data_IF_964807064218
#
_entry.id   IF_964807064218
#
_cell.length_a   1.000
_cell.length_b   1.000
_cell.length_c   1.000
_cell.angle_alpha   90.00
_cell.angle_beta   90.00
_cell.angle_gamma   90.00
#
_symmetry.space_group_name_H-M   'P 1'
#
loop_
_entity.id
_entity.type
_entity.pdbx_description
1 polymer ?
#
# COMPACT_ATOMS: atom_id res chain seq x y z
N UNK A 1 39.68 -38.04 75.92
CA UNK A 1 40.23 -37.33 74.22
C UNK A 1 40.05 -37.48 73.17
N UNK A 2 39.06 -36.86 72.57
CA UNK A 2 38.42 -37.07 71.03
C UNK A 2 39.43 -36.60 70.35
N UNK A 3 39.49 -36.49 69.00
CA UNK A 3 39.74 -35.43 67.91
C UNK A 3 38.70 -35.25 67.05
N UNK A 4 38.08 -33.99 67.05
CA UNK A 4 37.16 -33.74 65.90
C UNK A 4 37.90 -34.01 64.10
N UNK A 5 37.00 -34.50 63.75
CA UNK A 5 36.91 -34.55 61.97
C UNK A 5 37.09 -33.48 61.27
N UNK A 6 37.52 -33.27 60.32
CA UNK A 6 37.48 -32.18 59.36
C UNK A 6 36.73 -33.25 58.27
N UNK A 7 35.87 -32.21 56.96
CA UNK A 7 35.22 -32.41 56.00
C UNK A 7 36.32 -31.47 55.30
N UNK A 8 36.66 -31.87 53.74
CA UNK A 8 37.19 -31.53 52.59
C UNK A 8 36.24 -31.53 52.22
N UNK A 9 35.39 -30.75 51.26
CA UNK A 9 34.68 -30.86 50.11
C UNK A 9 35.26 -29.28 49.22
N UNK A 10 36.19 -28.96 48.39
CA UNK A 10 36.18 -27.79 47.59
C UNK A 10 35.19 -28.15 46.40
N UNK A 11 34.77 -27.22 45.66
CA UNK A 11 33.92 -27.21 44.57
C UNK A 11 34.96 -27.23 43.38
N UNK A 12 34.66 -28.07 42.55
CA UNK A 12 35.06 -28.36 41.13
C UNK A 12 34.88 -26.97 40.10
N UNK A 13 36.10 -25.64 39.79
CA UNK A 13 35.40 -25.06 39.29
C UNK A 13 35.68 -25.70 37.55
N UNK A 14 34.37 -26.38 37.05
CA UNK A 14 34.15 -26.67 35.47
C UNK A 14 34.40 -25.06 34.92
N UNK A 15 35.11 -24.88 34.35
CA UNK A 15 35.27 -23.54 33.48
C UNK A 15 34.36 -24.27 32.25
N UNK A 16 33.89 -23.17 32.22
CA UNK A 16 32.86 -23.20 30.92
C UNK A 16 33.43 -21.71 30.02
N UNK A 17 33.97 -22.31 29.25
CA UNK A 17 33.97 -20.43 28.35
C UNK A 17 32.89 -19.65 28.22
N UNK A 18 32.03 -19.19 29.02
CA UNK A 18 31.21 -18.35 28.32
C UNK A 18 31.55 -16.91 27.57
N UNK A 19 32.24 -17.32 26.30
CA UNK A 19 32.02 -16.51 25.56
C UNK A 19 30.86 -15.12 25.76
N UNK A 20 31.67 -13.48 25.86
CA UNK A 20 30.54 -12.67 26.38
C UNK A 20 29.69 -12.92 24.44
N UNK A 21 28.27 -12.83 24.97
CA UNK A 21 27.08 -12.37 23.94
C UNK A 21 27.92 -11.16 23.45
N UNK A 22 28.33 -11.00 22.51
CA UNK A 22 28.09 -9.55 21.75
C UNK A 22 26.80 -8.94 21.94
N UNK A 23 26.66 -8.44 22.76
CA UNK A 23 25.63 -7.39 22.84
C UNK A 23 25.45 -6.56 21.63
N UNK A 24 24.70 -7.01 20.70
CA UNK A 24 24.44 -6.56 19.56
C UNK A 24 24.05 -5.00 19.61
N UNK A 25 24.70 -4.27 19.80
CA UNK A 25 24.17 -2.38 19.78
C UNK A 25 23.53 -2.01 19.07
N UNK A 26 22.06 -2.22 18.85
CA UNK A 26 21.00 -1.73 18.31
C UNK A 26 21.62 -0.25 17.81
N UNK A 27 22.17 0.82 17.24
CA UNK A 27 22.20 1.88 16.94
C UNK A 27 21.42 2.22 15.71
N UNK A 28 21.01 3.24 15.67
CA UNK A 28 20.06 3.80 14.25
C UNK A 28 20.88 4.07 12.92
N UNK A 29 20.41 3.40 11.87
CA UNK A 29 21.28 3.54 10.86
C UNK A 29 20.25 4.99 10.04
N UNK A 30 21.47 5.91 9.86
CA UNK A 30 20.34 7.08 9.19
C UNK A 30 20.95 7.39 7.59
N UNK A 31 19.97 7.55 6.77
CA UNK A 31 20.19 8.05 5.71
C UNK A 31 19.76 9.09 5.15
N UNK A 32 19.83 9.98 4.50
CA UNK A 32 19.95 11.32 4.17
C UNK A 32 20.28 11.49 2.47
N UNK A 33 19.47 12.12 1.49
CA UNK A 33 19.65 11.98 0.08
C UNK A 33 18.44 13.30 -0.80
N UNK A 34 19.01 12.95 -1.81
CA UNK A 34 17.45 13.71 -2.74
C UNK A 34 17.30 13.09 -3.52
N UNK A 35 15.86 13.29 -3.83
CA UNK A 35 14.86 12.52 -4.89
C UNK A 35 14.92 13.74 -6.21
N UNK A 36 15.42 13.45 -7.24
CA UNK A 36 14.73 13.95 -8.41
C UNK A 36 14.10 13.36 -9.48
N UNK A 37 13.06 14.24 -10.02
CA UNK A 37 12.57 13.17 -11.51
C UNK A 37 13.64 13.13 -12.93
N UNK A 38 13.58 12.42 -13.94
CA UNK A 38 14.01 12.56 -14.85
C UNK A 38 14.11 13.60 -15.93
N UNK A 39 13.29 14.78 -15.79
CA UNK A 39 13.61 16.09 -16.19
C UNK A 39 14.31 16.76 -15.15
N UNK A 40 15.36 16.40 -13.97
CA UNK A 40 16.11 16.94 -13.06
C UNK A 40 15.06 17.99 -11.72
N UNK A 41 13.74 18.13 -12.18
CA UNK A 41 13.29 18.75 -11.08
C UNK A 41 12.91 17.92 -9.78
N UNK A 42 12.69 18.35 -8.90
CA UNK A 42 12.39 17.66 -7.38
C UNK A 42 10.76 17.39 -7.88
N UNK A 43 9.82 15.82 -7.03
CA UNK A 43 8.64 15.78 -7.11
C UNK A 43 7.80 16.95 -6.58
N UNK A 44 6.91 16.88 -7.37
CA UNK A 44 5.46 17.83 -6.98
C UNK A 44 5.54 17.67 -5.76
N UNK A 45 5.37 16.57 -4.52
CA UNK A 45 4.80 16.34 -3.86
C UNK A 45 5.14 15.41 -2.79
N UNK A 46 5.53 15.26 -1.77
CA UNK A 46 6.28 14.90 -0.73
C UNK A 46 6.13 12.82 -1.44
N UNK A 47 7.22 12.44 -1.37
CA UNK A 47 7.47 11.03 -1.73
C UNK A 47 7.90 9.85 -0.67
N UNK A 48 6.94 9.17 -0.66
CA UNK A 48 7.29 8.06 0.41
C UNK A 48 8.53 7.05 0.72
N UNK A 49 9.44 7.59 1.13
CA UNK A 49 10.62 6.24 1.61
C UNK A 49 10.55 4.84 2.14
N UNK A 50 10.75 4.26 1.15
CA UNK A 50 10.51 2.23 1.71
C UNK A 50 11.67 1.65 1.79
N UNK A 51 11.18 1.09 2.87
CA UNK A 51 12.48 -0.26 3.00
C UNK A 51 12.06 -1.75 2.88
N UNK A 52 12.21 -1.98 1.87
CA UNK A 52 11.81 -3.33 1.37
C UNK A 52 13.05 -4.51 1.81
N UNK A 53 12.57 -5.64 2.27
CA UNK A 53 13.49 -6.56 3.29
C UNK A 53 12.67 -8.12 2.64
N UNK A 54 13.63 -8.85 2.41
CA UNK A 54 12.83 -10.01 2.07
C UNK A 54 11.61 -9.67 1.00
N UNK A 55 11.32 -9.01 -0.09
CA UNK A 55 10.13 -8.48 -0.60
C UNK A 55 9.20 -7.81 -0.21
N UNK A 56 9.22 -7.24 1.83
CA UNK A 56 8.43 -6.99 2.23
C UNK A 56 8.66 -5.35 2.34
N UNK A 57 7.91 -4.15 1.56
CA UNK A 57 7.70 -3.15 1.91
C UNK A 57 7.06 -2.66 3.33
N UNK A 58 8.16 -1.35 4.04
CA UNK A 58 7.91 -0.82 5.19
C UNK A 58 8.55 0.56 5.12
N UNK A 59 7.54 1.14 4.89
CA UNK A 59 7.66 3.28 4.89
C UNK A 59 8.75 3.68 6.23
N UNK A 60 9.28 4.29 6.02
CA UNK A 60 10.26 4.84 6.66
C UNK A 60 10.30 6.58 6.97
N UNK A 61 9.86 7.17 5.92
CA UNK A 61 9.42 8.46 6.19
C UNK A 61 9.52 8.85 4.78
N UNK A 62 8.94 10.29 4.56
CA UNK A 62 8.88 11.34 3.44
C UNK A 62 9.97 12.12 3.26
N UNK A 63 10.16 12.49 1.45
CA UNK A 63 10.69 13.53 1.23
C UNK A 63 10.57 14.73 1.29
N UNK A 64 10.69 15.87 1.53
CA UNK A 64 10.16 17.50 1.49
C UNK A 64 10.00 17.47 0.27
N UNK A 65 9.32 18.84 0.21
CA UNK A 65 8.83 19.46 -1.35
C UNK A 65 9.73 20.05 -2.55
N UNK A 66 10.59 19.65 -1.88
CA UNK A 66 12.43 19.82 -2.51
C UNK A 66 13.14 19.00 -3.14
N UNK A 67 12.42 17.20 -2.73
CA UNK A 67 12.97 15.93 -2.99
C UNK A 67 13.99 15.71 -1.61
N UNK A 68 14.44 16.14 -0.56
CA UNK A 68 15.31 16.36 0.33
C UNK A 68 14.67 14.74 1.29
N UNK A 69 15.34 14.03 1.61
CA UNK A 69 15.14 13.08 2.40
C UNK A 69 15.76 13.04 3.71
N UNK A 70 15.43 12.73 4.82
CA UNK A 70 16.22 12.43 6.02
C UNK A 70 15.29 11.00 7.00
N UNK A 71 15.89 9.88 6.89
CA UNK A 71 15.00 9.03 7.41
C UNK A 71 15.94 8.31 8.50
N UNK A 72 15.63 7.44 9.37
CA UNK A 72 15.95 6.58 10.25
C UNK A 72 15.50 4.94 10.02
N UNK A 73 16.40 4.16 9.90
CA UNK A 73 15.76 2.71 9.63
C UNK A 73 15.59 2.65 10.75
N UNK A 74 14.47 1.43 10.58
CA UNK A 74 13.76 0.92 11.75
C UNK A 74 13.28 1.53 12.93
N UNK A 75 13.43 2.58 12.60
CA UNK A 75 12.19 3.96 13.80
C UNK A 75 10.40 2.93 12.92
N UNK A 76 9.61 3.18 13.66
CA UNK A 76 8.52 3.45 12.83
C UNK A 76 7.62 4.55 13.23
N UNK A 77 8.67 5.76 13.20
CA UNK A 77 8.47 7.36 13.47
C UNK A 77 7.39 7.61 11.79
N UNK A 78 6.23 7.21 11.73
CA UNK A 78 5.67 7.91 10.62
C UNK A 78 4.69 8.82 11.46
N UNK A 79 5.05 9.62 11.78
CA UNK A 79 4.14 10.67 12.05
C UNK A 79 3.53 11.11 10.68
N UNK A 80 2.18 10.61 10.05
CA UNK A 80 1.95 11.07 8.62
C UNK A 80 1.60 12.61 8.83
N UNK A 81 2.69 13.20 7.88
CA UNK A 81 2.70 14.26 7.54
C UNK A 81 1.30 14.49 6.71
N UNK A 82 0.58 14.73 6.96
CA UNK A 82 -1.04 15.16 5.93
C UNK A 82 -2.02 13.56 5.42
N UNK A 83 -2.75 13.91 5.83
CA UNK A 83 -3.88 12.78 5.38
C UNK A 83 -4.23 13.00 4.14
N UNK A 84 -3.41 13.76 3.24
CA UNK A 84 -3.42 14.29 1.89
C UNK A 84 -3.34 13.01 0.77
N UNK A 85 -1.70 12.28 1.39
CA UNK A 85 -1.32 10.98 0.54
C UNK A 85 -1.81 9.76 1.66
N UNK A 86 -3.36 9.43 1.14
CA UNK A 86 -3.35 8.46 1.12
C UNK A 86 -3.04 7.67 0.31
N UNK A 87 -1.67 6.93 0.48
CA UNK A 87 -1.00 5.36 -0.31
C UNK A 87 -2.75 4.63 -0.92
N UNK A 88 -2.81 4.02 -2.47
CA UNK A 88 -3.43 3.23 -2.24
C UNK A 88 -4.00 2.12 -1.53
N UNK A 89 -3.06 1.97 -0.52
CA UNK A 89 -3.20 0.78 0.38
C UNK A 89 -4.10 0.72 1.50
N UNK A 90 -4.24 2.41 1.94
CA UNK A 90 -5.23 2.86 3.44
C UNK A 90 -6.40 3.38 3.52
N UNK A 91 -6.79 3.51 1.85
CA UNK A 91 -8.74 3.79 1.66
C UNK A 91 -9.41 2.49 1.64
N UNK A 92 -8.49 1.12 1.22
CA UNK A 92 -9.40 0.43 1.10
C UNK A 92 -9.24 -1.44 2.06
N UNK A 93 -10.02 -0.94 3.06
CA UNK A 93 -10.35 -1.92 3.87
C UNK A 93 -8.99 -2.84 4.16
N UNK A 94 -8.19 -2.27 4.45
CA UNK A 94 -7.38 -3.72 5.38
C UNK A 94 -7.96 -3.47 6.91
N UNK A 95 -8.97 -4.31 7.16
CA UNK A 95 -9.61 -4.58 8.27
C UNK A 95 -8.39 -6.29 8.85
N UNK A 96 -7.61 -5.93 8.64
CA UNK A 96 -6.22 -6.77 9.41
C UNK A 96 -6.10 -6.29 10.33
N UNK A 97 -6.77 -6.27 11.75
CA UNK A 97 -6.34 -5.61 13.21
C UNK A 97 -5.57 -7.61 13.79
N UNK A 98 -4.27 -6.82 12.80
CA UNK A 98 -2.74 -7.55 13.40
C UNK A 98 -2.70 -6.63 13.90
N UNK A 99 -2.92 -6.29 15.26
CA UNK A 99 -2.25 -5.73 16.64
C UNK A 99 -0.61 -5.92 16.10
N UNK A 100 -0.25 -4.41 15.22
CA UNK A 100 0.92 -4.30 15.36
C UNK A 100 1.26 -4.13 16.79
N UNK A 101 1.91 -4.82 17.85
CA UNK A 101 2.56 -4.57 18.92
C UNK A 101 3.37 -3.47 18.68
N UNK A 102 2.52 -2.64 19.21
CA UNK A 102 3.46 -1.12 19.23
C UNK A 102 3.95 -1.24 20.77
N UNK A 103 5.21 -1.88 20.96
CA UNK A 103 6.08 -2.10 22.06
C UNK A 103 6.69 -0.57 21.86
N UNK A 104 7.58 0.22 22.09
CA UNK A 104 8.21 1.05 22.58
C UNK A 104 9.95 0.75 21.76
N UNK A 105 10.06 -0.45 20.70
CA UNK A 105 11.48 -0.62 20.69
C UNK A 105 12.23 0.79 20.28
N UNK A 106 12.86 1.11 21.22
CA UNK A 106 13.75 2.40 20.72
C UNK A 106 14.95 1.56 20.22
N UNK A 107 15.04 0.62 19.44
CA UNK A 107 16.04 -0.12 18.92
C UNK A 107 16.46 0.32 17.43
N UNK A 108 17.15 0.40 16.92
CA UNK A 108 17.72 0.62 15.42
C UNK A 108 17.71 -0.59 14.67
N UNK A 109 17.75 -0.63 13.63
CA UNK A 109 18.34 -1.92 13.01
C UNK A 109 19.63 -2.32 12.81
N UNK A 110 19.66 -3.36 13.60
CA UNK A 110 21.04 -3.96 13.16
C UNK A 110 21.68 -4.04 11.90
N UNK A 111 23.25 -3.97 11.35
CA UNK A 111 23.74 -4.58 10.09
C UNK A 111 22.97 -5.73 9.75
N UNK A 112 23.14 -6.70 10.22
CA UNK A 112 22.87 -8.04 9.94
C UNK A 112 21.80 -8.42 9.33
N UNK A 113 20.11 -6.90 9.70
CA UNK A 113 19.09 -7.27 9.63
C UNK A 113 19.06 -6.17 7.69
N UNK A 114 20.02 -5.60 7.71
CA UNK A 114 19.77 -4.93 6.08
C UNK A 114 20.74 -5.93 5.00
N UNK A 115 21.02 -6.99 5.25
CA UNK A 115 21.06 -7.94 4.53
C UNK A 115 19.75 -8.38 3.54
N UNK A 116 19.88 -8.16 2.47
CA UNK A 116 18.71 -8.34 1.37
C UNK A 116 17.80 -7.15 1.75
N UNK A 117 18.30 -6.27 2.27
CA UNK A 117 17.07 -4.83 2.22
C UNK A 117 17.86 -4.21 1.11
N UNK A 118 16.78 -3.37 0.62
CA UNK A 118 17.16 -2.33 -0.48
C UNK A 118 16.43 -1.09 -0.04
N UNK A 119 16.56 -0.37 -0.21
CA UNK A 119 15.60 1.62 0.03
C UNK A 119 15.81 2.24 -0.99
N UNK A 120 14.33 2.72 -1.56
CA UNK A 120 13.77 3.50 -2.51
C UNK A 120 12.60 4.03 -2.22
N UNK A 121 12.28 4.97 -3.38
CA UNK A 121 11.38 5.58 -3.07
C UNK A 121 10.10 5.20 -3.67
N UNK A 122 8.49 5.33 -2.96
CA UNK A 122 7.66 5.10 -3.80
C UNK A 122 6.75 6.23 -4.45
N UNK A 123 6.18 6.42 -5.50
CA UNK A 123 5.45 7.17 -6.09
C UNK A 123 4.71 6.67 -7.14
N UNK A 124 3.27 6.73 -7.15
CA UNK A 124 2.72 6.05 -8.05
C UNK A 124 2.57 6.75 -9.49
N UNK A 125 3.00 5.98 -10.50
CA UNK A 125 3.65 6.12 -11.92
C UNK A 125 5.17 6.35 -12.35
N UNK A 126 5.82 6.00 -11.80
CA UNK A 126 7.24 6.20 -11.28
C UNK A 126 8.03 4.74 -11.07
N UNK A 127 9.15 4.89 -11.04
CA UNK A 127 10.32 3.83 -10.72
C UNK A 127 11.55 4.35 -9.84
N UNK A 128 11.59 4.21 -8.66
CA UNK A 128 12.84 4.91 -8.03
C UNK A 128 13.90 3.54 -8.52
N UNK A 129 15.35 4.41 -8.61
CA UNK A 129 16.61 3.71 -8.36
C UNK A 129 16.41 3.30 -7.00
N UNK A 130 16.90 2.61 -6.87
CA UNK A 130 17.39 1.13 -5.69
C UNK A 130 18.57 1.31 -5.08
N UNK A 131 18.95 1.79 -4.33
CA UNK A 131 19.76 1.75 -2.70
C UNK A 131 19.77 0.46 -2.51
N UNK A 132 21.37 -0.27 -2.50
CA UNK A 132 21.04 -1.83 -1.71
C UNK A 132 21.88 -1.35 -0.45
N UNK A 133 21.47 -1.88 0.60
CA UNK A 133 21.57 -1.76 2.02
C UNK A 133 22.62 -2.75 2.30
N UNK A 134 22.61 -3.79 1.61
CA UNK A 134 23.48 -4.92 1.71
C UNK A 134 25.48 -4.69 1.74
N UNK A 135 25.90 -4.61 3.21
CA UNK A 135 27.36 -4.24 3.28
C UNK A 135 27.41 -2.99 3.60
N UNK A 136 25.95 -1.89 4.26
CA UNK A 136 26.44 -1.08 4.61
C UNK A 136 26.54 -1.31 6.50
N UNK A 137 27.40 -0.08 6.68
CA UNK A 137 27.76 -0.66 8.42
C UNK A 137 27.04 1.14 8.72
N UNK A 138 27.18 0.67 10.09
CA UNK A 138 26.80 2.10 10.88
C UNK A 138 27.31 3.37 10.81
N UNK A 139 29.04 3.09 10.38
CA UNK A 139 29.95 4.27 10.56
C UNK A 139 29.91 4.80 9.33
N UNK A 140 28.94 4.24 8.04
CA UNK A 140 29.18 5.12 6.54
C UNK A 140 28.06 5.98 6.88
N UNK A 141 28.98 6.81 5.77
CA UNK A 141 28.23 8.33 5.65
C UNK A 141 26.54 8.02 4.89
N UNK A 142 25.81 9.45 6.35
CA UNK A 142 24.30 8.73 5.60
C UNK A 142 24.33 9.32 4.35
N UNK A 143 24.39 10.45 3.60
CA UNK A 143 24.05 10.63 2.79
C UNK A 143 24.50 9.75 1.44
N UNK A 144 23.47 9.44 0.92
CA UNK A 144 22.98 8.23 -0.13
C UNK A 144 23.18 9.02 -1.64
N UNK A 145 23.60 10.18 -1.91
CA UNK A 145 23.17 10.72 -2.92
C UNK A 145 21.84 11.17 -3.11
N UNK A 146 21.51 10.93 -5.04
CA UNK A 146 20.73 11.44 -5.15
C UNK A 146 19.69 10.10 -6.01
N UNK A 147 18.48 9.95 -5.58
CA UNK A 147 17.83 8.25 -6.16
C UNK A 147 17.01 8.94 -7.40
N UNK A 148 17.06 8.94 -8.53
CA UNK A 148 16.15 9.42 -9.32
C UNK A 148 14.81 8.51 -9.75
N UNK A 149 13.46 9.15 -9.66
CA UNK A 149 12.34 9.12 -9.90
C UNK A 149 12.20 9.10 -11.48
N UNK A 150 12.15 7.18 -12.15
CA UNK A 150 12.13 7.07 -13.71
C UNK A 150 10.66 7.08 -14.32
N UNK A 151 10.04 7.89 -14.87
CA UNK A 151 8.64 7.86 -15.26
C UNK A 151 8.08 6.44 -15.78
N UNK A 152 7.00 5.51 -15.63
CA UNK A 152 6.63 4.21 -16.59
C UNK A 152 5.98 4.69 -17.75
N UNK A 153 6.40 3.96 -18.85
CA UNK A 153 6.54 4.61 -19.90
C UNK A 153 4.65 4.46 -20.64
N UNK A 154 4.10 4.03 -19.99
CA UNK A 154 2.13 3.21 -19.70
C UNK A 154 1.92 3.97 -19.10
N UNK A 155 2.04 4.61 -18.55
CA UNK A 155 1.10 5.25 -16.89
C UNK A 155 0.83 6.82 -17.67
N UNK A 156 -0.16 7.24 -18.28
CA UNK A 156 -0.80 8.98 -18.04
C UNK A 156 -1.00 9.88 -16.73
N UNK A 157 -1.42 8.83 -15.43
CA UNK A 157 -1.97 9.58 -14.48
C UNK A 157 -1.24 9.69 -13.46
N UNK A 158 -1.18 11.08 -12.72
CA UNK A 158 -0.87 11.17 -11.84
C UNK A 158 -1.01 11.05 -10.27
N UNK A 159 -0.29 11.40 -9.59
CA UNK A 159 -0.51 11.46 -8.31
C UNK A 159 -1.14 12.90 -7.72
N UNK A 160 -0.43 14.13 -8.50
CA UNK A 160 -0.46 15.28 -8.62
C UNK A 160 -1.02 15.74 -9.65
N UNK A 161 -1.34 16.94 -9.28
CA UNK A 161 -2.33 18.04 -10.71
C UNK A 161 -1.47 18.54 -11.23
N UNK A 162 -1.17 18.34 -12.40
CA UNK A 162 -0.38 19.57 -13.56
C UNK A 162 -1.46 20.79 -13.79
N UNK A 163 -2.48 20.83 -14.24
CA UNK A 163 -3.21 22.12 -14.44
C UNK A 163 -3.12 23.43 -12.75
N UNK A 164 -3.02 22.33 -11.52
CA UNK A 164 -2.72 23.14 -10.54
C UNK A 164 -1.41 23.87 -10.34
N UNK A 165 -0.40 23.59 -10.87
CA UNK A 165 0.97 24.59 -11.38
C UNK A 165 0.34 25.75 -11.38
N UNK A 166 -0.43 26.19 -12.38
CA UNK A 166 -0.57 27.08 -13.36
C UNK A 166 -2.00 28.45 -11.95
N UNK A 167 -2.12 27.87 -10.93
CA UNK A 167 -3.07 28.85 -10.17
C UNK A 167 -2.07 30.24 -9.84
N UNK A 168 -3.43 30.85 -9.82
CA UNK A 168 -3.06 32.16 -9.95
C UNK A 168 -1.72 32.95 -8.34
N UNK A 169 -1.20 33.60 -7.82
CA UNK A 169 -1.02 33.38 -6.57
C UNK A 169 -1.97 33.84 -5.12
N UNK A 170 -3.06 34.41 -5.74
CA UNK A 170 -4.01 34.71 -4.27
C UNK A 170 -4.54 33.42 -4.01
N UNK A 171 -4.83 32.38 -5.30
CA UNK A 171 -5.48 31.08 -4.75
C UNK A 171 -4.44 30.02 -4.64
N UNK A 172 -3.53 30.35 -4.54
CA UNK A 172 -2.61 29.14 -4.06
C UNK A 172 -2.38 29.50 -2.58
N UNK A 173 -2.28 30.73 -2.25
CA UNK A 173 -2.25 31.61 -0.74
C UNK A 173 -3.63 30.88 0.22
N UNK A 174 -4.17 31.10 -0.80
CA UNK A 174 -6.02 30.51 0.00
C UNK A 174 -6.00 28.67 0.08
N UNK A 175 -5.51 28.07 -1.10
CA UNK A 175 -5.50 26.80 -0.73
C UNK A 175 -4.13 26.54 0.57
N UNK A 176 -3.39 26.85 0.64
CA UNK A 176 -2.00 26.16 1.18
C UNK A 176 -2.84 26.85 2.61
N UNK A 177 -3.60 28.39 2.98
CA UNK A 177 -4.44 28.38 4.41
C UNK A 177 -5.22 27.46 4.15
N UNK A 178 -6.06 26.86 3.45
CA UNK A 178 -7.15 25.63 3.63
C UNK A 178 -6.45 24.34 3.63
N UNK A 179 -4.94 23.78 3.23
CA UNK A 179 -4.60 22.66 3.45
C UNK A 179 -4.37 22.64 4.80
N UNK A 180 -3.36 23.79 5.69
CA UNK A 180 -2.90 23.60 6.80
C UNK A 180 -3.97 23.59 7.93
N UNK A 181 -5.05 23.87 7.71
CA UNK A 181 -6.35 24.23 8.47
C UNK A 181 -7.08 22.33 8.10
N UNK A 182 -6.77 21.87 6.72
CA UNK A 182 -7.22 20.56 6.87
C UNK A 182 -6.51 19.39 7.70
N UNK A 183 -5.16 19.85 7.66
CA UNK A 183 -3.78 19.32 8.37
C UNK A 183 -4.88 19.44 10.52
N UNK A 184 -4.96 20.54 10.67
CA UNK A 184 -5.57 21.04 11.89
C UNK A 184 -6.92 20.30 12.21
N UNK A 185 -7.35 19.48 11.56
CA UNK A 185 -8.74 19.02 11.46
C UNK A 185 -9.72 20.14 11.63
N UNK A 186 -9.59 21.30 11.58
CA UNK A 186 -10.33 22.65 11.44
C UNK A 186 -11.65 22.46 9.50
N UNK A 187 -12.34 21.76 9.61
CA UNK A 187 -12.84 21.55 8.82
C UNK A 187 -13.64 22.62 7.71
N UNK A 188 -14.47 23.01 8.49
CA UNK A 188 -15.12 24.28 8.28
C UNK A 188 -14.37 25.83 7.63
N UNK A 189 -13.59 26.27 8.69
CA UNK A 189 -12.72 26.79 8.60
C UNK A 189 -11.78 26.48 7.43
N UNK A 190 -11.27 25.32 6.72
CA UNK A 190 -10.26 25.17 5.62
C UNK A 190 -11.63 24.99 4.53
N UNK A 191 -12.68 25.20 4.48
CA UNK A 191 -13.63 25.17 3.45
C UNK A 191 -13.72 25.99 2.65
N UNK A 192 -13.78 27.31 3.93
CA UNK A 192 -13.94 28.72 3.87
C UNK A 192 -12.79 29.37 2.72
N UNK A 193 -11.49 28.75 2.83
CA UNK A 193 -10.23 28.94 2.24
C UNK A 193 -10.20 28.39 0.85
N UNK A 194 -10.17 26.91 1.25
CA UNK A 194 -10.45 25.86 -0.02
C UNK A 194 -11.39 26.55 -1.58
N UNK A 195 -13.13 27.12 -0.94
CA UNK A 195 -13.94 27.62 -1.61
C UNK A 195 -12.93 28.87 -2.21
N UNK A 196 -12.56 30.04 -1.33
CA UNK A 196 -11.61 30.99 -2.23
C UNK A 196 -10.87 31.02 -3.16
N UNK A 197 -9.89 30.00 -3.05
CA UNK A 197 -8.88 29.22 -3.73
C UNK A 197 -9.92 28.82 -5.07
N UNK A 198 -10.87 27.96 -5.56
CA UNK A 198 -11.65 27.44 -6.80
C UNK A 198 -12.50 28.33 -7.18
N UNK A 199 -13.09 29.33 -6.64
CA UNK A 199 -13.43 30.68 -6.96
C UNK A 199 -12.95 31.95 -7.58
N UNK A 200 -11.39 31.32 -7.16
CA UNK A 200 -10.07 32.81 -7.98
C UNK A 200 -9.26 31.74 -9.29
N UNK A 201 -9.60 30.23 -9.07
CA UNK A 201 -9.29 29.72 -10.13
C UNK A 201 -9.86 28.59 -10.36
N UNK A 202 -10.83 28.45 -10.96
CA UNK A 202 -11.82 27.04 -11.05
C UNK A 202 -11.41 26.06 -11.77
N UNK A 203 -10.00 26.29 -12.64
CA UNK A 203 -9.15 24.88 -12.92
C UNK A 203 -8.36 24.19 -12.13
N UNK A 204 -7.94 24.97 -10.73
CA UNK A 204 -7.70 24.65 -9.60
C UNK A 204 -7.64 22.88 -9.21
N UNK A 205 -7.68 21.70 -9.82
CA UNK A 205 -8.20 20.85 -9.65
C UNK A 205 -7.51 19.97 -8.22
N UNK A 206 -6.61 20.60 -7.80
CA UNK A 206 -5.88 19.87 -6.50
C UNK A 206 -6.73 20.94 -5.49
N UNK A 207 -7.43 22.31 -5.21
CA UNK A 207 -8.12 22.65 -4.04
C UNK A 207 -9.52 22.17 -4.02
N UNK A 208 -10.10 21.83 -5.73
CA UNK A 208 -11.68 20.67 -5.74
C UNK A 208 -11.14 19.79 -5.04
N UNK A 209 -10.01 19.06 -5.58
CA UNK A 209 -9.81 17.63 -4.29
C UNK A 209 -10.17 17.79 -3.11
N UNK A 210 -9.33 18.75 -2.36
CA UNK A 210 -9.27 19.22 -0.83
C UNK A 210 -10.36 19.75 -0.60
N UNK A 211 -11.32 20.28 -0.90
CA UNK A 211 -12.28 21.15 -1.13
C UNK A 211 -13.27 19.31 -0.80
N UNK A 212 -13.20 18.51 -1.60
CA UNK A 212 -14.34 17.34 -1.86
C UNK A 212 -13.48 16.42 0.11
N UNK A 213 -12.83 16.51 0.24
CA UNK A 213 -11.92 15.72 1.41
C UNK A 213 -12.75 16.77 2.66
N UNK A 214 -12.39 18.03 2.71
CA UNK A 214 -13.71 19.01 3.70
C UNK A 214 -14.62 18.57 3.98
N UNK A 215 -15.58 18.12 2.63
CA UNK A 215 -17.23 17.80 3.26
C UNK A 215 -17.14 16.65 3.36
N UNK A 216 -16.36 15.49 2.83
CA UNK A 216 -16.44 13.87 3.66
C UNK A 216 -16.04 14.15 5.02
N UNK A 217 -14.71 14.61 5.30
CA UNK A 217 -14.56 14.72 6.74
C UNK A 217 -15.93 15.81 7.64
N UNK A 218 -16.76 16.27 7.43
CA UNK A 218 -17.83 17.00 7.65
C UNK A 218 -19.06 16.12 7.01
N UNK A 219 -18.68 14.48 7.02
CA UNK A 219 -20.19 13.84 6.39
C UNK A 219 -21.18 14.44 5.25
N UNK A 220 -20.81 15.38 4.39
CA UNK A 220 -21.46 16.21 3.49
C UNK A 220 -21.14 15.08 2.32
N UNK A 221 -21.12 13.86 2.33
CA UNK A 221 -21.22 12.93 0.70
C UNK A 221 -21.44 13.52 -0.44
N UNK A 222 -22.66 14.13 -0.55
CA UNK A 222 -22.97 14.70 -1.65
C UNK A 222 -22.07 16.02 -2.31
N UNK A 223 -22.08 16.79 -1.32
CA UNK A 223 -20.66 18.20 -2.03
C UNK A 223 -19.63 17.40 -1.92
N UNK A 224 -19.09 16.06 -1.21
CA UNK A 224 -17.73 15.89 -1.63
C UNK A 224 -17.62 15.42 -2.82
N UNK A 225 -18.64 14.24 -3.58
CA UNK A 225 -19.17 13.99 -4.95
C UNK A 225 -18.37 14.81 -5.76
N UNK A 226 -19.16 16.06 -5.75
CA UNK A 226 -19.31 17.18 -6.65
C UNK A 226 -18.36 18.17 -6.60
N UNK A 227 -17.12 18.43 -5.39
CA UNK A 227 -16.20 18.37 -5.62
C UNK A 227 -15.14 17.94 -6.02
N UNK A 228 -15.15 16.65 -6.05
CA UNK A 228 -14.22 15.68 -6.81
C UNK A 228 -14.79 15.60 -8.15
N UNK A 229 -15.80 15.44 -8.66
CA UNK A 229 -16.70 15.52 -9.90
C UNK A 229 -15.98 16.92 -10.57
N UNK A 230 -15.85 17.95 -9.90
CA UNK A 230 -15.12 18.80 -10.45
C UNK A 230 -13.34 19.19 -10.63
N UNK A 231 -12.78 18.42 -9.73
CA UNK A 231 -11.48 18.27 -9.86
C UNK A 231 -11.13 17.23 -10.39
N UNK A 232 -11.84 16.30 -11.13
CA UNK A 232 -11.63 15.38 -12.61
C UNK A 232 -12.36 16.31 -13.80
N UNK A 233 -12.71 17.12 -13.64
CA UNK A 233 -12.99 18.25 -14.96
C UNK A 233 -12.10 19.01 -15.08
N UNK A 234 -11.62 19.56 -13.87
CA UNK A 234 -10.25 20.17 -14.09
C UNK A 234 -9.00 19.94 -14.87
N UNK A 235 -8.87 18.55 -14.10
CA UNK A 235 -7.27 17.65 -14.74
C UNK A 235 -8.20 15.87 -14.97
N UNK A 236 -8.42 15.47 -15.45
CA UNK A 236 -9.17 14.01 -15.93
C UNK A 236 -7.55 12.73 -15.96
N UNK A 237 -6.40 13.65 -15.76
CA UNK A 237 -5.17 12.57 -15.16
C UNK A 237 -4.70 12.92 -13.83
N UNK A 238 -5.38 13.62 -12.79
CA UNK A 238 -4.93 13.35 -11.21
C UNK A 238 -5.80 12.54 -10.97
N UNK A 239 -5.33 11.22 -10.63
CA UNK A 239 -5.79 10.33 -9.98
C UNK A 239 -6.77 9.90 -8.81
N UNK A 240 -5.94 11.00 -7.87
CA UNK A 240 -6.54 11.29 -6.37
C UNK A 240 -8.24 10.87 -6.05
N UNK A 241 -8.73 12.02 -7.18
CA UNK A 241 -9.92 12.49 -7.34
C UNK A 241 -11.36 11.04 -7.45
N UNK A 242 -10.60 10.56 -8.60
CA UNK A 242 -11.12 9.22 -9.29
C UNK A 242 -11.26 8.49 -8.22
N UNK A 243 -9.96 7.55 -7.48
CA UNK A 243 -10.28 7.01 -6.18
C UNK A 243 -11.14 7.69 -5.46
N UNK A 244 -11.27 8.48 -5.16
CA UNK A 244 -12.21 8.90 -4.16
C UNK A 244 -13.68 8.68 -4.36
N UNK A 245 -14.10 8.67 -5.82
CA UNK A 245 -15.43 8.50 -7.04
C UNK A 245 -15.64 7.04 -7.02
N UNK A 246 -14.22 6.61 -6.49
CA UNK A 246 -14.73 4.68 -6.91
C UNK A 246 -15.21 4.46 -5.49
N UNK A 247 -13.97 4.92 -4.33
CA UNK A 247 -14.61 4.63 -3.04
C UNK A 247 -15.94 4.93 -2.74
N UNK A 248 -16.95 6.11 -2.90
CA UNK A 248 -18.20 6.91 -2.86
C UNK A 248 -18.88 5.07 -3.54
N UNK A 249 -18.86 4.84 -4.50
CA UNK A 249 -19.54 4.22 -5.83
C UNK A 249 -19.28 2.57 -5.02
N UNK A 250 -18.11 2.17 -4.41
CA UNK A 250 -17.97 1.03 -3.11
C UNK A 250 -18.86 1.20 -2.05
N UNK A 251 -18.82 2.31 -1.54
CA UNK A 251 -19.99 2.53 -0.06
C UNK A 251 -21.09 2.60 -0.66
N UNK A 252 -21.71 2.45 -1.83
CA UNK A 252 -22.85 2.66 -2.14
C UNK A 252 -23.24 0.93 -3.20
N UNK A 253 -22.66 0.23 -3.25
CA UNK A 253 -22.27 -1.00 -3.64
C UNK A 253 -23.01 -0.54 -5.18
N UNK A 254 -22.69 0.24 -6.25
CA UNK A 254 -22.92 0.28 -7.49
C UNK A 254 -22.11 -0.22 -8.01
N UNK A 255 -22.33 -1.47 -8.62
CA UNK A 255 -21.64 -2.00 -9.41
C UNK A 255 -20.94 -1.89 -11.03
N UNK A 256 -21.65 -1.11 -11.41
CA UNK A 256 -21.89 -0.29 -12.84
C UNK A 256 -20.84 0.87 -12.58
N UNK A 257 -20.72 2.05 -11.21
CA UNK A 257 -19.97 2.41 -11.09
C UNK A 257 -18.48 2.23 -10.96
N UNK A 258 -18.77 1.26 -9.82
CA UNK A 258 -17.38 0.40 -9.64
C UNK A 258 -16.42 0.16 -10.68
N UNK A 259 -17.57 -0.41 -11.57
CA UNK A 259 -16.70 -1.07 -13.04
C UNK A 259 -16.16 0.19 -13.92
N UNK A 260 -16.81 0.80 -14.12
CA UNK A 260 -16.50 2.79 -14.94
C UNK A 260 -15.07 3.24 -14.31
N UNK A 261 -15.62 3.32 -13.05
CA UNK A 261 -14.36 4.33 -12.20
C UNK A 261 -13.23 3.70 -12.15
N UNK A 262 -13.09 2.25 -11.97
CA UNK A 262 -12.34 1.30 -11.48
C UNK A 262 -11.25 0.94 -12.77
N UNK A 263 -11.77 0.98 -14.12
CA UNK A 263 -11.58 1.06 -15.46
C UNK A 263 -10.61 2.71 -15.89
N UNK A 264 -11.35 3.43 -15.15
CA UNK A 264 -10.53 5.03 -15.85
C UNK A 264 -9.15 4.53 -14.87
N UNK A 265 -9.30 4.34 -13.48
CA UNK A 265 -7.96 4.19 -12.71
C UNK A 265 -7.10 3.68 -13.30
N UNK A 266 -7.60 2.26 -13.55
CA UNK A 266 -6.55 1.32 -14.67
C UNK A 266 -5.83 1.82 -15.55
N UNK A 267 -6.70 2.74 -16.42
CA UNK A 267 -6.67 3.51 -17.66
C UNK A 267 -4.95 3.98 -17.40
N UNK A 268 -5.49 5.10 -16.28
CA UNK A 268 -4.63 6.23 -16.00
C UNK A 268 -3.45 5.26 -15.64
N UNK A 269 -3.14 4.29 -14.54
CA UNK A 269 -2.34 3.74 -13.88
C UNK A 269 -2.12 2.43 -13.87
N UNK A 270 -2.57 1.37 -14.45
CA UNK A 270 -2.42 -0.29 -14.56
C UNK A 270 -1.79 -0.81 -13.85
N UNK A 271 -0.11 -0.25 -13.33
CA UNK A 271 0.84 -0.90 -12.22
C UNK A 271 0.78 -0.90 -10.64
N UNK A 272 0.52 0.10 -10.28
CA UNK A 272 0.38 0.86 -8.60
C UNK A 272 -1.03 0.43 -8.16
N UNK A 273 -1.92 -0.60 -8.70
CA UNK A 273 -3.43 -0.56 -8.00
C UNK A 273 -3.64 -2.12 -7.92
N UNK A 274 -3.02 -3.14 -7.07
CA UNK A 274 -3.63 -4.33 -7.32
C UNK A 274 -4.75 -4.29 -6.54
N UNK A 275 -5.50 -3.24 -5.60
CA UNK A 275 -6.85 -3.35 -5.24
C UNK A 275 -7.77 -2.87 -6.13
N UNK A 276 -7.07 -1.97 -7.09
CA UNK A 276 -8.30 -1.35 -7.87
C UNK A 276 -8.40 -2.42 -9.20
N UNK A 277 -7.42 -3.43 -9.12
CA UNK A 277 -7.72 -4.31 -10.02
C UNK A 277 -8.61 -5.76 -9.89
N UNK A 278 -8.69 -5.69 -8.26
CA UNK A 278 -9.59 -6.77 -7.69
C UNK A 278 -10.82 -6.21 -7.39
N UNK A 279 -11.23 -5.11 -7.23
CA UNK A 279 -12.41 -4.18 -7.30
C UNK A 279 -13.12 -4.45 -8.51
N UNK A 280 -12.57 -3.98 -10.08
CA UNK A 280 -12.69 -3.68 -11.45
C UNK A 280 -13.45 -5.46 -11.07
N UNK A 281 -12.67 -6.48 -10.99
CA UNK A 281 -12.46 -8.07 -11.27
C UNK A 281 -14.06 -8.38 -10.35
N UNK A 282 -14.60 -7.93 -9.20
CA UNK A 282 -15.54 -8.43 -8.11
C UNK A 282 -16.82 -7.19 -8.96
N UNK A 283 -16.84 -6.11 -9.17
CA UNK A 283 -18.10 -5.25 -9.99
C UNK A 283 -18.29 -5.96 -11.50
N UNK A 284 -17.35 -6.76 -12.26
CA UNK A 284 -17.83 -6.88 -13.55
C UNK A 284 -18.16 -8.59 -13.16
N UNK A 285 -17.86 -9.54 -11.87
CA UNK A 285 -18.43 -10.32 -11.65
C UNK A 285 -19.96 -10.66 -11.17
N UNK A 286 -20.18 -9.86 -10.16
CA UNK A 286 -21.63 -9.13 -10.11
C UNK A 286 -22.06 -8.48 -11.13
N UNK A 287 -21.45 -8.12 -12.04
CA UNK A 287 -22.30 -7.45 -13.71
C UNK A 287 -22.49 -9.11 -14.74
N UNK A 288 -21.92 -9.79 -13.85
CA UNK A 288 -22.36 -11.26 -14.89
C UNK A 288 -20.94 -11.50 -16.00
N UNK A 289 -19.83 -10.49 -16.15
CA UNK A 289 -19.19 -10.08 -17.22
C UNK A 289 -17.57 -11.17 -17.27
N UNK A 290 -17.99 -12.43 -17.05
CA UNK A 290 -16.99 -13.13 -16.39
C UNK A 290 -15.56 -12.77 -16.65
N UNK A 291 -15.68 -12.75 -18.02
CA UNK A 291 -14.38 -12.93 -18.73
C UNK A 291 -13.33 -11.83 -18.48
N UNK A 292 -14.38 -10.44 -18.50
CA UNK A 292 -13.48 -9.33 -18.10
C UNK A 292 -13.20 -9.76 -16.32
N UNK A 293 -13.86 -9.99 -15.51
CA UNK A 293 -13.89 -10.35 -14.41
C UNK A 293 -12.48 -11.29 -14.28
N UNK A 294 -12.25 -12.11 -14.89
CA UNK A 294 -11.40 -13.26 -14.44
C UNK A 294 -9.62 -12.61 -15.02
N UNK A 295 -10.21 -11.82 -16.24
CA UNK A 295 -8.91 -10.99 -16.45
C UNK A 295 -8.46 -9.97 -15.31
N UNK A 296 -9.40 -9.05 -14.67
CA UNK A 296 -8.91 -8.19 -13.88
C UNK A 296 -8.01 -8.80 -12.31
N UNK A 297 -8.97 -10.42 -11.88
CA UNK A 297 -8.72 -10.87 -11.27
C UNK A 297 -7.32 -11.29 -11.34
N UNK A 298 -6.72 -11.91 -12.60
CA UNK A 298 -5.48 -12.39 -12.67
C UNK A 298 -4.53 -11.30 -12.63
N UNK A 299 -4.69 -10.29 -13.20
CA UNK A 299 -3.60 -9.01 -12.92
C UNK A 299 -3.63 -8.36 -11.49
N UNK A 300 -4.76 -8.75 -10.67
CA UNK A 300 -4.77 -8.39 -9.41
C UNK A 300 -3.55 -8.90 -8.41
N UNK A 301 -3.82 -10.69 -9.03
CA UNK A 301 -2.89 -11.35 -8.40
C UNK A 301 -1.33 -11.41 -8.51
N UNK A 302 -1.14 -11.09 -10.49
CA UNK A 302 0.14 -10.52 -10.83
C UNK A 302 1.15 -9.37 -9.50
N UNK A 303 0.06 -8.96 -9.64
CA UNK A 303 0.72 -7.16 -8.92
C UNK A 303 0.86 -7.23 -7.46
N UNK A 304 -0.35 -8.58 -6.89
CA UNK A 304 -0.01 -8.99 -5.57
C UNK A 304 0.74 -9.76 -4.96
N UNK A 305 2.19 -9.76 -5.74
CA UNK A 305 3.20 -10.85 -5.23
C UNK A 305 3.41 -10.81 -3.95
N UNK A 306 3.22 -10.34 -3.11
CA UNK A 306 3.30 -10.28 -1.40
C UNK A 306 1.87 -11.18 -0.58
N UNK A 307 0.81 -11.18 -1.46
CA UNK A 307 -0.19 -11.93 -1.09
C UNK A 307 -0.86 -11.00 0.08
N UNK A 308 -0.44 -10.15 0.34
CA UNK A 308 -1.18 -9.06 1.07
C UNK A 308 -2.65 -9.29 0.82
N UNK A 309 -3.59 -8.95 0.20
CA UNK A 309 -4.69 -9.15 -0.35
C UNK A 309 -5.21 -11.06 -0.83
N UNK A 310 -5.14 -11.80 0.36
CA UNK A 310 -6.16 -13.23 0.05
C UNK A 310 -7.02 -13.35 -0.77
N UNK A 311 -8.11 -12.11 -0.75
CA UNK A 311 -9.53 -12.07 -1.39
C UNK A 311 -9.23 -12.30 -2.74
N UNK A 312 -8.12 -11.88 -3.06
CA UNK A 312 -8.23 -11.59 -5.06
C UNK A 312 -7.68 -13.17 -5.20
N UNK A 313 -7.89 -14.33 -4.48
CA UNK A 313 -7.49 -15.79 -4.78
C UNK A 313 -8.72 -16.11 -4.71
N UNK A 314 -9.31 -15.67 -3.66
CA UNK A 314 -10.66 -16.48 -3.42
C UNK A 314 -11.24 -15.80 -4.87
N UNK A 315 -11.89 -14.68 -5.59
CA UNK A 315 -12.63 -14.27 -6.13
C UNK A 315 -12.58 -15.06 -7.51
N UNK A 316 -10.69 -14.75 -7.71
CA UNK A 316 -10.50 -15.58 -8.65
C UNK A 316 -11.07 -17.10 -8.68
N UNK A 317 -10.98 -17.78 -7.95
CA UNK A 317 -11.27 -19.35 -7.54
C UNK A 317 -12.57 -19.59 -7.84
N UNK A 318 -13.84 -18.11 -7.26
CA UNK A 318 -15.05 -18.25 -7.45
C UNK A 318 -15.32 -18.12 -9.33
N UNK A 319 -14.90 -16.77 -9.98
CA UNK A 319 -15.05 -16.90 -11.21
C UNK A 319 -14.53 -17.80 -11.74
N UNK A 320 -13.69 -18.95 -11.61
CA UNK A 320 -13.21 -19.58 -12.64
C UNK A 320 -13.92 -20.99 -12.40
N UNK A 321 -14.61 -21.11 -11.03
CA UNK A 321 -15.54 -22.14 -10.93
C UNK A 321 -16.87 -21.97 -11.87
N UNK A 322 -17.73 -21.00 -11.78
CA UNK A 322 -18.36 -20.25 -12.26
C UNK A 322 -18.54 -20.49 -14.01
N UNK A 323 -16.83 -20.72 -14.79
CA UNK A 323 -16.84 -20.64 -15.54
C UNK A 323 -16.32 -21.76 -16.26
N UNK A 324 -16.21 -23.17 -14.96
CA UNK A 324 -16.20 -24.85 -15.47
C UNK A 324 -14.88 -24.71 -15.24
N UNK A 325 -13.84 -23.87 -14.64
CA UNK A 325 -12.63 -24.35 -14.84
C UNK A 325 -12.11 -24.56 -13.37
N UNK A 326 -12.78 -25.68 -12.99
CA UNK A 326 -13.10 -26.47 -11.55
C UNK A 326 -11.06 -26.90 -10.88
N UNK A 327 -10.48 -26.88 -11.95
CA UNK A 327 -8.86 -27.43 -11.41
C UNK A 327 -8.96 -26.06 -10.54
N UNK A 328 -8.42 -25.12 -11.76
CA UNK A 328 -8.19 -24.20 -11.12
C UNK A 328 -8.41 -23.52 -10.50
N UNK A 329 -10.01 -23.20 -10.26
CA UNK A 329 -10.78 -22.86 -9.15
C UNK A 329 -10.05 -23.82 -7.94
N UNK A 330 -9.79 -24.59 -7.50
CA UNK A 330 -8.98 -24.97 -6.44
C UNK A 330 -7.92 -24.71 -6.20
N UNK A 331 -7.33 -24.37 -7.53
CA UNK A 331 -5.96 -24.02 -7.05
C UNK A 331 -5.91 -22.94 -5.96
N UNK A 332 -6.80 -21.87 -6.76
CA UNK A 332 -7.07 -20.17 -6.09
C UNK A 332 -7.93 -20.59 -4.50
N UNK A 333 -8.13 -21.29 -4.48
CA UNK A 333 -9.30 -21.21 -3.33
C UNK A 333 -8.59 -21.75 -2.09
N UNK A 334 -7.38 -22.76 -2.32
CA UNK A 334 -6.57 -23.41 -1.58
C UNK A 334 -5.52 -22.29 -0.77
N UNK A 335 -4.95 -21.75 -2.17
CA UNK A 335 -4.11 -20.36 -2.06
C UNK A 335 -5.10 -19.57 -1.04
N UNK A 336 -5.79 -19.67 -1.33
CA UNK A 336 -6.77 -18.28 -0.16
C UNK A 336 -6.72 -19.00 1.00
N UNK A 337 -6.73 -20.24 1.55
CA UNK A 337 -6.63 -20.77 2.56
C UNK A 337 -5.23 -21.01 3.28
N UNK A 338 -4.33 -20.70 2.32
CA UNK A 338 -2.69 -20.73 3.10
C UNK A 338 -2.65 -19.38 3.25
N UNK A 339 -2.90 -18.59 3.02
CA UNK A 339 -2.35 -16.95 3.16
C UNK A 339 -3.89 -16.65 4.36
N UNK A 340 -4.75 -16.98 3.99
CA UNK A 340 -5.50 -16.64 5.45
C UNK A 340 -6.13 -17.58 6.11
N UNK A 341 -5.29 -18.14 6.94
CA UNK A 341 -6.11 -19.41 7.29
C UNK A 341 -7.24 -19.33 8.77
N UNK A 342 -6.83 -18.08 9.23
CA UNK A 342 -8.43 -17.64 10.14
C UNK A 342 -9.38 -16.66 9.69
N UNK A 343 -9.30 -16.58 8.24
CA UNK A 343 -10.36 -15.56 7.66
C UNK A 343 -11.40 -16.07 8.32
N UNK A 344 -12.71 -15.30 8.24
CA UNK A 344 -13.97 -15.59 8.86
C UNK A 344 -15.05 -16.77 8.01
N UNK A 345 -14.65 -16.82 6.62
CA UNK A 345 -15.28 -17.57 5.60
C UNK A 345 -14.44 -18.74 5.49
N UNK A 346 -13.41 -19.21 6.32
CA UNK A 346 -12.52 -20.05 6.12
C UNK A 346 -13.77 -21.47 6.28
N UNK A 347 -14.13 -21.73 6.68
CA UNK A 347 -15.47 -23.15 6.72
C UNK A 347 -16.33 -22.96 5.46
N UNK A 348 -16.51 -21.64 4.80
CA UNK A 348 -17.47 -21.43 3.48
C UNK A 348 -16.70 -22.05 2.47
N UNK A 349 -15.53 -21.57 2.45
CA UNK A 349 -14.08 -22.22 1.47
C UNK A 349 -14.00 -23.28 1.02
N UNK A 350 -14.03 -23.54 2.96
CA UNK A 350 -13.75 -25.14 2.43
C UNK A 350 -14.49 -26.52 2.11
N UNK A 351 -16.37 -26.00 2.61
CA UNK A 351 -16.78 -26.64 1.71
C UNK A 351 -16.69 -26.15 0.35
N UNK A 352 -17.10 -25.22 -0.30
CA UNK A 352 -16.66 -25.07 -1.83
C UNK A 352 -15.59 -25.93 -2.22
N UNK A 353 -14.49 -25.93 -1.85
CA UNK A 353 -13.34 -27.18 -2.03
C UNK A 353 -13.28 -28.28 -2.26
N UNK A 354 -14.59 -29.08 -1.18
CA UNK A 354 -14.80 -29.96 -1.39
C UNK A 354 -16.10 -30.47 -2.33
N UNK A 355 -16.75 -29.42 -2.49
CA UNK A 355 -17.98 -29.57 -3.54
C UNK A 355 -17.41 -29.80 -5.17
N UNK A 356 -16.13 -28.77 -5.44
CA UNK A 356 -15.29 -28.76 -6.52
C UNK A 356 -14.35 -30.15 -6.96
N UNK A 357 -14.08 -30.95 -5.45
CA UNK A 357 -13.19 -31.75 -5.03
C UNK A 357 -14.24 -33.16 -5.97
N UNK A 358 -15.29 -32.83 -5.47
CA UNK A 358 -16.41 -34.05 -5.98
C UNK A 358 -16.83 -33.96 -7.58
N UNK A 359 -17.08 -32.41 -7.87
CA UNK A 359 -16.94 -32.41 -9.48
C UNK A 359 -16.14 -32.99 -10.20
N UNK A 360 -15.11 -32.65 -9.69
CA UNK A 360 -13.42 -33.29 -10.48
C UNK A 360 -13.21 -33.97 -10.27
N UNK A 361 -13.67 -35.10 -9.43
CA UNK A 361 -13.49 -36.37 -8.76
C UNK A 361 -14.58 -37.20 -9.74
N UNK A 362 -15.71 -36.67 -9.62
CA UNK A 362 -17.01 -37.64 -10.58
C UNK A 362 -16.63 -37.54 -11.91
N UNK A 363 -15.95 -36.44 -12.85
CA UNK A 363 -15.52 -35.76 -14.00
C UNK A 363 -14.37 -37.13 -14.65
N UNK A 364 -13.31 -37.20 -13.74
CA UNK A 364 -11.98 -38.46 -13.92
C UNK A 364 -12.52 -39.70 -14.09
N UNK A 365 -13.52 -40.06 -12.97
CA UNK A 365 -14.05 -41.23 -13.52
C UNK A 365 -15.22 -41.70 -14.65
N UNK A 366 -15.59 -40.92 -15.21
CA UNK A 366 -16.63 -40.76 -15.98
C UNK A 366 -15.75 -40.83 -17.63
N UNK A 367 -14.43 -40.46 -17.58
CA UNK A 367 -13.46 -40.42 -18.54
C UNK A 367 -12.37 -42.01 -18.84
N UNK A 368 -13.29 -42.40 -17.80
CA UNK A 368 -12.16 -44.05 -18.06
C UNK A 368 -13.29 -45.10 -18.49
N UNK A 369 -12.80 -45.11 -19.79
CA UNK A 369 -13.51 -46.11 -20.67
C UNK A 369 -13.30 -47.68 -19.90
N UNK A 370 -14.48 -48.58 -19.46
CA UNK A 370 -13.91 -49.92 -19.24
C UNK A 370 -13.25 -50.86 -19.58
N UNK A 371 -12.13 -51.37 -19.14
CA UNK A 371 -11.15 -52.27 -19.72
C UNK A 371 -11.60 -53.45 -19.65
N UNK A 372 -12.09 -53.52 -21.22
CA UNK A 372 -12.41 -55.07 -21.91
C UNK A 372 -11.20 -56.16 -21.46
#
# INVERSE_FOLDING_TARGET
PTRPTQPSTGPSMTGGDRQPAMMDIQRPIFLTGRLMMDDGNPPPEPVVMMLVCNGQPRPQGYSDMKGRFSVTLGQNNIVMPDASISGPNDTFGSNSTRSVQTGPTSGGMSERQLMGCEFRADLPGFRSDVLQLSGRRLMDNPEVGTLILHRLSNVEGFTFSMTSASAPKDSRKAYEKGADLMKKKKYEEAEVHLRKAVDGYPKYALAWFELGRAFEAQKRQADAKTAYEQSVASDGKFVNPHLQLLQIAVNTRDWQQIAERSDTVLKLNPFNYPQIWYMNGAANYNLKKLDVAERSAREALKLDVSHGNPRISRLLGIILADKGDYPGALTQMQGYLSFAPDAPDVEVVRKQIAELQRITGAKTTAQTPPQQ
#
